data_IF_529913345412
#
_entry.id   IF_529913345412
#
_cell.length_a   1.000
_cell.length_b   1.000
_cell.length_c   1.000
_cell.angle_alpha   90.00
_cell.angle_beta   90.00
_cell.angle_gamma   90.00
#
_symmetry.space_group_name_H-M   'P 1'
#
loop_
_entity.id
_entity.type
_entity.pdbx_description
1 polymer ?
#
# COMPACT_ATOMS: atom_id res chain seq x y z
N UNK A 1 -12.61 -1.68 14.28
CA UNK A 1 -11.90 -2.13 13.11
C UNK A 1 -9.97 -1.89 14.09
N UNK A 2 -9.21 -2.76 13.67
CA UNK A 2 -8.24 -2.58 14.43
C UNK A 2 -6.80 -2.30 13.48
N UNK A 3 -5.99 -1.05 13.15
CA UNK A 3 -5.64 -0.84 12.27
C UNK A 3 -4.55 0.30 13.35
N UNK A 4 -3.39 0.49 12.44
CA UNK A 4 -2.02 1.12 12.12
C UNK A 4 -2.17 2.55 12.00
N UNK A 5 -2.66 2.69 10.72
CA UNK A 5 -2.56 4.00 10.00
C UNK A 5 -3.30 4.95 9.57
N UNK A 6 -3.74 5.34 9.81
CA UNK A 6 -5.31 6.44 9.39
C UNK A 6 -4.81 7.87 8.98
N UNK A 7 -4.95 8.53 7.69
CA UNK A 7 -4.65 10.04 7.45
C UNK A 7 -5.35 11.26 8.49
N UNK A 8 -4.31 11.95 8.81
CA UNK A 8 -3.24 12.67 7.71
C UNK A 8 -1.58 11.64 7.63
N UNK A 9 -1.81 10.70 9.24
CA UNK A 9 -1.02 10.26 9.83
C UNK A 9 -0.80 9.10 9.34
N UNK A 10 0.28 8.62 7.87
CA UNK A 10 0.36 7.52 7.09
C UNK A 10 1.44 7.40 6.39
N UNK A 11 2.34 6.42 5.96
CA UNK A 11 3.22 6.25 5.32
C UNK A 11 2.93 5.50 4.19
N UNK A 12 1.49 5.28 3.52
CA UNK A 12 2.03 4.19 2.41
C UNK A 12 0.12 3.62 2.04
N UNK A 13 0.30 2.92 1.54
CA UNK A 13 -1.11 2.05 1.13
C UNK A 13 -1.92 2.05 2.66
N UNK A 14 -1.49 1.25 3.49
CA UNK A 14 -2.19 0.83 4.45
C UNK A 14 -3.09 2.00 5.06
N UNK A 15 -2.61 3.01 5.45
CA UNK A 15 -3.25 4.47 5.56
C UNK A 15 -4.35 4.53 4.55
N UNK A 16 -4.33 4.97 3.52
CA UNK A 16 -4.85 5.19 2.40
C UNK A 16 -6.07 4.20 2.15
N UNK A 17 -5.82 2.45 2.33
CA UNK A 17 -6.66 1.48 2.06
C UNK A 17 -8.11 2.15 3.14
N UNK A 18 -6.79 1.98 4.53
CA UNK A 18 -8.10 2.11 5.83
C UNK A 18 -9.10 3.26 5.94
N UNK A 19 -8.87 4.68 5.70
CA UNK A 19 -9.62 5.71 5.46
C UNK A 19 -10.84 5.50 4.34
N UNK A 20 -10.25 5.01 2.83
CA UNK A 20 -10.99 4.75 1.94
C UNK A 20 -12.28 3.80 2.34
N UNK A 21 -11.99 2.35 2.86
CA UNK A 21 -12.55 1.62 2.98
C UNK A 21 -13.81 1.79 4.54
N UNK A 22 -13.28 2.54 5.43
CA UNK A 22 -14.10 3.48 5.97
C UNK A 22 -14.87 4.16 5.49
N UNK A 23 -14.71 5.26 5.14
CA UNK A 23 -15.31 6.34 4.25
C UNK A 23 -16.55 5.45 3.53
N UNK A 24 -16.40 3.87 2.33
CA UNK A 24 -17.34 3.69 1.85
C UNK A 24 -18.15 2.71 2.73
N UNK A 25 -17.73 2.04 3.73
CA UNK A 25 -18.68 1.14 4.42
C UNK A 25 -19.39 1.97 5.02
N UNK A 26 -19.01 2.75 5.47
CA UNK A 26 -19.93 4.14 6.46
C UNK A 26 -21.25 4.61 5.75
N UNK A 27 -20.42 4.85 4.43
CA UNK A 27 -21.43 5.03 2.87
C UNK A 27 -23.06 3.71 3.26
N UNK A 28 -22.02 2.61 3.34
CA UNK A 28 -23.28 1.49 2.97
C UNK A 28 -24.01 1.36 4.22
N UNK A 29 -23.97 2.34 5.62
CA UNK A 29 -24.93 2.49 6.60
C UNK A 29 -24.40 1.72 7.85
N UNK A 30 -22.80 0.95 7.26
CA UNK A 30 -21.96 0.73 8.79
C UNK A 30 -21.27 1.68 9.63
N UNK A 31 -21.64 1.32 11.17
CA UNK A 31 -20.78 2.01 12.03
C UNK A 31 -19.75 1.39 12.37
N UNK A 32 -18.31 2.01 12.50
CA UNK A 32 -17.00 1.65 12.90
C UNK A 32 -16.35 2.36 13.61
N UNK A 33 -15.77 1.50 14.42
CA UNK A 33 -15.00 1.89 15.84
C UNK A 33 -13.67 1.50 15.33
N UNK A 34 -12.89 2.81 14.90
CA UNK A 34 -11.06 2.45 14.50
C UNK A 34 -10.56 2.27 15.74
N UNK A 35 -9.72 1.54 16.12
CA UNK A 35 -9.10 1.14 16.96
C UNK A 35 -7.56 1.68 16.61
N UNK A 36 -6.78 2.55 16.85
CA UNK A 36 -4.84 3.00 16.60
C UNK A 36 -4.30 3.12 17.57
N UNK A 37 -2.81 2.99 17.56
CA UNK A 37 -2.10 3.30 18.63
C UNK A 37 -1.68 5.16 19.29
N UNK A 38 -2.15 5.55 18.25
CA UNK A 38 -2.14 7.06 18.08
C UNK A 38 -3.02 7.48 18.41
N UNK A 39 -3.19 9.30 19.19
CA UNK A 39 -4.03 10.39 18.84
C UNK A 39 -3.86 11.18 17.80
N UNK A 40 -4.71 11.11 17.40
CA UNK A 40 -5.15 12.01 15.92
C UNK A 40 -4.39 13.64 16.14
N UNK A 41 -4.74 14.26 14.94
CA UNK A 41 -5.78 14.26 14.13
C UNK A 41 -6.15 12.97 13.07
N UNK A 42 -7.09 13.01 13.07
CA UNK A 42 -7.30 12.14 12.32
C UNK A 42 -8.59 13.01 11.09
N UNK A 43 -7.91 12.25 9.98
CA UNK A 43 -9.56 13.02 8.88
C UNK A 43 -10.41 12.77 8.66
N UNK A 44 -11.63 13.60 9.26
CA UNK A 44 -13.14 12.74 9.95
C UNK A 44 -13.55 12.03 8.89
N UNK A 45 -14.34 11.04 9.21
CA UNK A 45 -14.96 10.32 8.39
C UNK A 45 -16.71 9.84 8.98
N UNK A 46 -17.46 10.53 8.51
CA UNK A 46 -18.84 9.97 9.29
C UNK A 46 -19.08 8.92 9.19
N UNK A 47 -19.33 8.48 10.63
CA UNK A 47 -19.72 7.46 11.30
C UNK A 47 -18.88 6.66 11.68
N UNK A 48 -17.40 7.04 11.61
CA UNK A 48 -16.37 6.37 12.27
C UNK A 48 -16.10 7.30 14.07
N UNK A 49 -15.46 6.24 14.65
CA UNK A 49 -15.14 6.78 16.08
C UNK A 49 -14.11 6.38 16.09
N UNK A 50 -13.39 6.70 16.71
CA UNK A 50 -11.67 6.78 16.92
C UNK A 50 -11.38 6.16 18.29
N UNK A 51 -10.65 5.24 18.46
CA UNK A 51 -10.17 4.72 19.99
C UNK A 51 -8.88 4.92 19.80
N UNK A 52 -7.86 5.41 20.79
CA UNK A 52 -6.54 4.62 21.16
C UNK A 52 -6.24 5.02 22.41
N UNK A 53 -4.95 4.58 22.88
CA UNK A 53 -4.58 4.31 24.12
C UNK A 53 -4.49 5.81 24.80
N UNK A 54 -4.46 5.81 25.89
CA UNK A 54 -4.28 7.22 26.53
C UNK A 54 -4.93 8.55 26.35
N UNK A 55 -4.51 10.18 26.46
CA UNK A 55 -4.79 10.99 26.51
C UNK A 55 -4.27 11.90 24.96
N UNK A 56 -5.33 12.53 24.49
CA UNK A 56 -4.54 12.87 23.08
C UNK A 56 -3.54 13.53 23.64
N UNK A 57 -2.26 13.08 22.90
CA UNK A 57 -0.93 14.04 22.47
C UNK A 57 -1.42 14.47 21.10
N UNK A 58 -0.66 16.16 21.36
CA UNK A 58 -0.57 16.43 19.74
C UNK A 58 0.98 15.43 19.67
N UNK A 59 0.47 14.34 18.26
CA UNK A 59 1.29 13.82 17.22
C UNK A 59 1.96 14.97 16.40
N UNK A 60 3.17 15.06 16.62
CA UNK A 60 3.78 15.82 16.06
C UNK A 60 3.68 15.28 14.27
N UNK A 61 3.19 15.87 13.33
CA UNK A 61 3.81 15.76 11.91
C UNK A 61 4.62 14.86 11.91
N UNK A 62 4.87 13.66 11.34
CA UNK A 62 6.08 13.05 10.85
C UNK A 62 6.84 12.26 12.34
N UNK A 63 6.37 12.08 13.38
CA UNK A 63 6.64 11.37 14.44
C UNK A 63 5.47 9.96 14.87
N UNK A 64 5.67 9.30 13.29
CA UNK A 64 5.22 7.49 13.33
C UNK A 64 6.42 7.53 13.22
N UNK A 65 6.90 6.20 13.93
CA UNK A 65 7.66 4.91 13.86
C UNK A 65 7.53 4.03 12.54
N UNK A 66 8.26 4.50 11.67
CA UNK A 66 8.14 3.98 10.35
C UNK A 66 7.15 2.85 10.46
N UNK A 67 6.44 2.32 10.22
CA UNK A 67 5.25 0.90 10.20
C UNK A 67 6.34 0.14 9.40
N UNK A 68 7.17 0.07 8.83
CA UNK A 68 7.70 -0.87 7.94
C UNK A 68 9.50 -0.63 7.94
N UNK A 69 9.78 -0.28 9.18
CA UNK A 69 11.81 -0.07 9.57
C UNK A 69 11.95 -1.57 9.41
N UNK A 70 12.18 -2.42 8.26
CA UNK A 70 13.43 -3.14 8.47
C UNK A 70 14.53 -2.97 9.05
N UNK A 71 14.88 -3.78 10.19
CA UNK A 71 15.95 -3.32 10.97
C UNK A 71 15.62 -3.39 12.51
N UNK A 72 14.61 -3.81 12.57
CA UNK A 72 14.43 -3.43 14.87
C UNK A 72 14.61 -4.84 15.09
N UNK A 73 15.52 -5.46 15.69
CA UNK A 73 15.28 -6.26 16.55
C UNK A 73 14.05 -6.52 17.53
N UNK A 74 14.22 -7.99 17.64
CA UNK A 74 12.37 -8.14 18.82
C UNK A 74 12.24 -7.47 19.58
N UNK A 75 13.89 -6.60 20.36
CA UNK A 75 13.56 -5.82 21.52
C UNK A 75 14.14 -4.39 20.99
N UNK A 76 13.18 -4.21 19.98
CA UNK A 76 12.96 -2.62 19.41
C UNK A 76 11.78 -2.17 19.93
N UNK A 77 11.90 -0.93 20.37
CA UNK A 77 11.10 -0.10 20.70
C UNK A 77 9.77 -0.42 19.72
N UNK A 78 9.72 -0.73 18.90
CA UNK A 78 8.66 -0.05 17.76
C UNK A 78 7.81 -1.61 17.65
N UNK A 79 8.24 -2.76 18.09
CA UNK A 79 7.83 -4.19 18.57
C UNK A 79 6.68 -3.88 20.06
N UNK A 80 7.73 -2.83 20.98
CA UNK A 80 7.54 -2.69 22.45
C UNK A 80 6.34 -1.98 22.40
N UNK A 81 5.81 -1.03 21.70
CA UNK A 81 4.26 -0.36 21.13
C UNK A 81 3.35 -0.72 20.58
N UNK A 82 3.83 -1.85 19.77
CA UNK A 82 2.65 -2.80 19.17
C UNK A 82 2.55 -3.72 20.37
N UNK A 83 3.30 -4.30 21.10
CA UNK A 83 2.83 -4.69 22.16
C UNK A 83 2.03 -4.27 23.54
N UNK A 84 2.42 -3.19 23.26
CA UNK A 84 1.49 -2.30 24.49
C UNK A 84 0.02 -2.17 23.21
N UNK A 85 0.04 -1.31 22.17
CA UNK A 85 -1.41 -1.33 21.53
C UNK A 85 -1.80 -2.64 21.67
N UNK A 86 -1.80 -3.91 21.40
CA UNK A 86 -2.44 -4.66 21.28
C UNK A 86 -3.00 -5.86 22.71
N UNK A 87 -2.13 -4.88 23.84
CA UNK A 87 -2.41 -5.00 25.31
C UNK A 87 -3.51 -4.32 25.88
N UNK A 88 -3.43 -2.75 24.90
CA UNK A 88 -4.45 -1.94 25.39
C UNK A 88 -5.93 -2.56 24.71
N UNK A 89 -5.96 -2.72 23.91
CA UNK A 89 -7.03 -3.57 22.98
C UNK A 89 -7.94 -4.89 23.78
N UNK A 90 -7.01 -5.37 24.07
CA UNK A 90 -7.34 -6.73 25.24
C UNK A 90 -8.27 -5.97 26.33
N UNK A 91 -7.56 -4.75 27.00
CA UNK A 91 -8.71 -4.37 27.88
C UNK A 91 -9.61 -3.69 28.38
N UNK A 92 -9.88 -3.37 26.26
CA UNK A 92 -11.06 -2.55 26.49
C UNK A 92 -12.70 -2.98 26.33
N UNK A 93 -13.20 -2.45 27.49
CA UNK A 93 -14.29 -2.95 27.78
C UNK A 93 -15.78 -2.44 27.34
N UNK A 94 -16.31 -1.31 26.69
CA UNK A 94 -16.64 -0.43 26.27
C UNK A 94 -17.07 -0.62 24.64
N UNK A 95 -17.01 -0.99 23.88
CA UNK A 95 -16.56 -0.80 22.67
C UNK A 95 -18.94 -0.52 21.70
N UNK A 96 -19.67 -0.72 22.62
CA UNK A 96 -21.35 -1.16 22.12
C UNK A 96 -21.13 -2.37 21.55
N UNK A 97 -22.23 -2.30 20.46
CA UNK A 97 -22.31 -3.52 19.66
C UNK A 97 -21.47 -3.82 18.84
N UNK A 98 -20.99 -4.94 18.72
CA UNK A 98 -19.85 -5.33 17.61
C UNK A 98 -20.87 -6.39 17.08
N UNK A 99 -20.41 -6.70 15.64
CA UNK A 99 -20.96 -7.60 14.68
C UNK A 99 -19.62 -8.36 14.45
N UNK A 100 -18.76 -7.49 13.96
CA UNK A 100 -17.38 -7.99 13.05
C UNK A 100 -15.84 -7.28 14.05
N UNK A 101 -14.65 -8.46 14.06
CA UNK A 101 -13.68 -7.47 14.10
C UNK A 101 -12.78 -7.25 13.23
N UNK A 102 -12.53 -6.23 12.56
CA UNK A 102 -11.60 -6.85 11.31
C UNK A 102 -10.11 -5.60 11.91
N UNK A 103 -9.16 -6.59 11.42
CA UNK A 103 -7.97 -6.11 11.23
C UNK A 103 -7.25 -6.01 10.47
N UNK A 104 -6.04 -5.52 10.57
CA UNK A 104 -5.46 -4.94 9.25
C UNK A 104 -3.68 -5.15 9.61
N UNK A 105 -3.16 -5.58 8.63
CA UNK A 105 -2.25 -6.50 8.91
C UNK A 105 -1.59 -6.89 10.13
N UNK A 106 -0.40 -7.61 10.43
CA UNK A 106 0.46 -8.24 11.89
C UNK A 106 -0.20 -6.89 12.50
N UNK A 107 0.39 -5.71 12.74
CA UNK A 107 0.39 -4.90 14.21
C UNK A 107 -1.20 -4.78 15.12
N UNK A 108 -1.98 -5.27 14.61
CA UNK A 108 -3.60 -5.46 14.98
C UNK A 108 -3.53 -6.67 14.99
N UNK A 109 -2.93 -7.72 14.87
CA UNK A 109 -3.51 -9.49 14.99
C UNK A 109 -3.72 -10.19 16.24
N UNK A 110 -2.97 -9.41 17.36
CA UNK A 110 -2.99 -10.41 18.46
C UNK A 110 -4.21 -9.71 19.29
N UNK A 111 -4.49 -8.36 19.17
CA UNK A 111 -5.39 -7.42 19.73
C UNK A 111 -6.66 -7.67 18.93
N UNK A 112 -6.89 -8.06 17.68
CA UNK A 112 -8.14 -8.30 17.09
C UNK A 112 -8.39 -9.82 17.33
N UNK A 113 -7.47 -10.79 17.30
CA UNK A 113 -7.97 -12.03 17.70
C UNK A 113 -8.45 -12.23 19.30
N UNK A 114 -7.84 -11.29 19.89
CA UNK A 114 -8.23 -11.76 21.55
C UNK A 114 -9.82 -10.55 21.77
N UNK A 115 -9.68 -9.71 20.92
CA UNK A 115 -11.03 -9.06 20.99
C UNK A 115 -12.10 -9.92 20.48
N UNK A 116 -11.70 -10.28 18.94
CA UNK A 116 -12.45 -11.14 18.81
C UNK A 116 -13.15 -12.89 19.72
N UNK A 117 -12.36 -12.78 20.26
CA UNK A 117 -12.49 -14.12 21.08
C UNK A 117 -13.25 -13.56 22.72
N UNK A 118 -13.10 -12.84 23.28
CA UNK A 118 -13.97 -11.82 23.99
C UNK A 118 -15.14 -11.47 23.74
N UNK A 119 -15.44 -11.32 22.67
CA UNK A 119 -16.84 -10.51 22.24
C UNK A 119 -17.73 -11.75 21.63
N UNK A 120 -16.87 -12.58 21.44
CA UNK A 120 -17.96 -13.69 20.54
C UNK A 120 -18.30 -13.75 19.14
N UNK A 121 -17.12 -12.54 18.16
CA UNK A 121 -17.71 -12.25 16.95
C UNK A 121 -16.15 -12.68 16.42
N UNK A 122 -16.94 -12.87 15.21
CA UNK A 122 -15.87 -13.30 13.94
C UNK A 122 -14.70 -12.33 13.55
N UNK A 123 -13.13 -13.21 13.34
CA UNK A 123 -12.85 -12.19 13.14
C UNK A 123 -12.52 -12.05 11.36
N UNK A 124 -11.96 -11.01 11.04
CA UNK A 124 -11.68 -11.14 9.61
C UNK A 124 -10.42 -10.22 9.77
N UNK A 125 -9.01 -10.82 8.74
CA UNK A 125 -8.06 -9.77 8.50
C UNK A 125 -7.75 -9.89 7.29
N UNK A 126 -7.29 -8.31 7.03
CA UNK A 126 -7.28 -7.82 5.35
C UNK A 126 -5.31 -8.09 6.01
N UNK A 127 -4.70 -8.66 4.44
CA UNK A 127 -3.28 -8.72 4.59
C UNK A 127 -3.17 -8.02 3.46
N UNK A 128 -1.96 -6.76 3.75
CA UNK A 128 -1.52 -6.02 2.79
C UNK A 128 -0.21 -6.13 2.44
N UNK A 129 0.76 -6.60 2.93
CA UNK A 129 1.59 -7.22 2.68
C UNK A 129 2.38 -8.31 3.87
N UNK A 130 3.13 -9.13 3.72
CA UNK A 130 3.89 -10.09 4.74
C UNK A 130 5.16 -9.81 4.96
N UNK A 131 5.52 -10.51 6.26
CA UNK A 131 6.65 -10.57 6.73
C UNK A 131 7.84 -11.07 5.45
N UNK A 132 7.76 -11.90 4.99
CA UNK A 132 8.64 -12.01 3.82
C UNK A 132 8.41 -11.09 2.48
N UNK A 133 7.62 -10.73 1.97
CA UNK A 133 7.79 -9.28 1.18
C UNK A 133 8.64 -8.55 1.61
N UNK A 134 8.23 -7.97 2.85
CA UNK A 134 9.40 -6.85 3.65
C UNK A 134 10.77 -7.58 4.02
N UNK A 135 11.31 -8.26 4.30
CA UNK A 135 12.28 -9.07 4.57
C UNK A 135 13.25 -9.62 3.31
N UNK A 136 12.70 -9.63 2.27
CA UNK A 136 13.00 -10.11 0.73
C UNK A 136 13.51 -11.28 0.84
N UNK A 137 12.87 -12.47 1.65
CA UNK A 137 12.54 -13.77 1.98
C UNK A 137 13.38 -14.21 3.23
N UNK A 138 13.73 -12.91 4.43
CA UNK A 138 14.47 -13.42 5.01
C UNK A 138 13.41 -12.96 6.39
N UNK A 139 12.78 -13.60 6.58
CA UNK A 139 11.05 -13.23 7.87
C UNK A 139 12.14 -13.21 9.58
N UNK A 140 11.18 -12.74 10.03
CA UNK A 140 11.79 -12.88 11.76
C UNK A 140 10.80 -13.67 12.46
N UNK A 141 10.84 -14.40 12.92
CA UNK A 141 10.51 -15.56 13.34
C UNK A 141 8.96 -14.76 14.15
N UNK A 142 9.67 -14.30 14.85
CA UNK A 142 8.28 -13.53 16.13
C UNK A 142 7.18 -12.77 15.26
N UNK A 143 7.44 -11.79 14.32
CA UNK A 143 6.35 -11.42 12.87
C UNK A 143 6.07 -12.40 12.49
N UNK A 144 6.45 -13.07 11.76
CA UNK A 144 5.97 -13.95 11.26
C UNK A 144 5.07 -14.79 11.47
N UNK A 145 5.24 -15.32 13.42
CA UNK A 145 4.10 -16.09 14.10
C UNK A 145 3.38 -15.62 14.36
N UNK A 146 3.14 -13.80 14.27
CA UNK A 146 1.97 -13.11 14.55
C UNK A 146 0.90 -13.22 13.13
N UNK A 147 1.60 -12.88 12.15
CA UNK A 147 1.11 -13.17 10.60
C UNK A 147 0.41 -14.81 10.26
N UNK A 148 1.27 -15.37 10.93
CA UNK A 148 0.54 -17.04 11.11
C UNK A 148 -0.26 -17.14 11.79
N UNK A 149 -0.57 -16.49 13.35
CA UNK A 149 -1.59 -16.25 14.38
C UNK A 149 -3.17 -16.00 13.59
N UNK A 150 -2.89 -14.33 13.61
CA UNK A 150 -4.35 -13.73 12.52
C UNK A 150 -4.46 -14.63 11.73
N UNK A 151 -3.74 -15.14 10.81
CA UNK A 151 -4.33 -16.08 9.26
C UNK A 151 -5.27 -17.09 10.09
N UNK A 152 -4.55 -18.05 10.72
CA UNK A 152 -4.86 -19.20 11.54
C UNK A 152 -6.45 -18.89 12.30
N UNK A 153 -6.15 -17.86 13.23
CA UNK A 153 -7.74 -17.04 13.95
C UNK A 153 -8.84 -16.65 13.14
N UNK A 154 -8.36 -16.06 12.05
CA UNK A 154 -9.53 -15.14 11.39
C UNK A 154 -10.12 -16.69 10.76
N UNK A 155 -11.25 -15.93 10.97
CA UNK A 155 -12.66 -16.44 10.76
C UNK A 155 -12.45 -16.70 8.39
N UNK A 156 -11.85 -15.32 8.33
CA UNK A 156 -12.49 -15.08 6.79
C UNK A 156 -10.55 -13.86 7.05
N UNK A 157 -9.71 -14.20 5.11
CA UNK A 157 -8.83 -13.69 5.41
C UNK A 157 -8.82 -12.77 3.93
N UNK A 158 -8.36 -11.19 3.84
CA UNK A 158 -8.87 -10.84 2.99
C UNK A 158 -7.01 -10.29 2.08
N UNK A 159 -6.92 -10.76 1.27
CA UNK A 159 -5.43 -10.53 0.55
C UNK A 159 -5.81 -9.54 -0.38
N UNK A 160 -4.89 -8.05 -0.57
CA UNK A 160 -4.92 -7.69 -1.64
C UNK A 160 -4.79 -8.21 -3.32
N UNK A 161 -4.04 -9.03 -3.59
CA UNK A 161 -3.71 -9.88 -4.96
C UNK A 161 -3.98 -10.92 -4.97
N UNK A 162 -3.82 -11.68 -6.21
CA UNK A 162 -3.94 -13.41 -6.48
C UNK A 162 -2.14 -13.95 -5.82
N UNK A 163 -1.53 -12.81 -5.93
CA UNK A 163 -0.31 -13.22 -5.97
C UNK A 163 0.20 -13.32 -4.15
N UNK A 164 -0.65 -12.41 -3.70
CA UNK A 164 -0.57 -12.45 -2.34
C UNK A 164 -0.93 -13.91 -1.93
N UNK A 165 -2.48 -14.03 -2.15
CA UNK A 165 -3.13 -14.91 -1.55
C UNK A 165 -2.61 -16.67 -1.80
N UNK A 166 -1.57 -16.62 -3.00
CA UNK A 166 -1.34 -17.72 -3.09
C UNK A 166 0.07 -18.23 -2.24
N UNK A 167 1.11 -16.73 -1.78
CA UNK A 167 1.62 -17.04 -0.98
C UNK A 167 1.41 -17.18 0.60
N UNK A 168 0.01 -16.45 1.32
CA UNK A 168 -0.85 -17.14 2.15
C UNK A 168 -1.35 -18.38 2.33
N UNK A 169 -1.41 -19.15 1.29
CA UNK A 169 -1.64 -20.29 1.35
C UNK A 169 -0.20 -21.41 1.17
N UNK A 170 1.15 -20.88 0.59
CA UNK A 170 1.67 -21.79 0.30
C UNK A 170 2.93 -21.38 1.40
N UNK A 171 3.05 -20.44 2.07
CA UNK A 171 4.23 -19.97 3.04
C UNK A 171 3.60 -20.10 4.48
N UNK A 172 2.33 -19.59 4.55
CA UNK A 172 1.36 -19.65 5.90
C UNK A 172 0.38 -20.54 6.34
N UNK A 173 0.29 -21.34 5.24
CA UNK A 173 -0.23 -22.46 4.81
C UNK A 173 -1.83 -22.31 5.53
N UNK A 174 -2.35 -21.21 5.10
CA UNK A 174 -3.61 -20.60 5.31
C UNK A 174 -4.60 -21.60 4.09
N UNK A 175 -5.73 -21.78 4.93
CA UNK A 175 -7.10 -22.36 4.44
C UNK A 175 -7.41 -21.75 2.60
N UNK A 176 -7.17 -22.30 1.87
CA UNK A 176 -7.69 -21.82 0.57
C UNK A 176 -8.98 -21.08 0.05
N UNK A 177 -9.72 -21.95 1.26
CA UNK A 177 -11.66 -21.31 1.67
C UNK A 177 -11.69 -20.62 2.85
N UNK A 178 -10.88 -19.74 3.39
CA UNK A 178 -10.71 -19.07 4.04
C UNK A 178 -10.09 -17.48 3.35
N UNK A 179 -9.74 -17.34 2.35
CA UNK A 179 -9.00 -16.50 1.89
C UNK A 179 -9.37 -15.54 0.70
N UNK A 180 -10.11 -14.70 0.85
CA UNK A 180 -10.85 -13.77 -0.13
C UNK A 180 -9.83 -13.29 -1.31
N UNK A 181 -9.49 -12.34 -2.79
CA UNK A 181 -8.79 -11.47 -3.08
C UNK A 181 -9.89 -10.05 -3.10
N UNK A 182 -9.80 -9.19 -2.50
CA UNK A 182 -10.14 -7.49 -2.55
C UNK A 182 -9.28 -7.04 -3.00
N UNK A 183 -9.02 -6.20 -4.34
CA UNK A 183 -8.15 -5.31 -4.77
C UNK A 183 -8.37 -4.34 -4.10
N UNK A 184 -7.35 -3.53 -3.60
CA UNK A 184 -7.00 -1.82 -3.74
C UNK A 184 -7.99 -1.36 -4.96
N UNK A 185 -8.44 0.30 -4.78
CA UNK A 185 -8.74 0.86 -5.52
C UNK A 185 -8.25 2.34 -5.57
N UNK A 186 -8.39 2.87 -6.49
CA UNK A 186 -8.10 4.64 -6.45
C UNK A 186 -9.74 5.29 -6.78
N UNK A 187 -9.49 7.03 -6.43
CA UNK A 187 -10.24 7.53 -6.43
C UNK A 187 -10.58 8.23 -8.18
N UNK A 188 -11.47 8.81 -8.63
CA UNK A 188 -11.08 9.20 -9.89
C UNK A 188 -10.30 10.53 -9.62
N UNK A 189 -9.21 11.01 -9.98
CA UNK A 189 -8.74 12.23 -9.69
C UNK A 189 -9.07 12.96 -10.94
N UNK A 190 -9.18 14.50 -11.03
CA UNK A 190 -9.52 15.30 -11.81
C UNK A 190 -7.92 15.58 -12.46
N UNK A 191 -7.55 15.50 -13.98
CA UNK A 191 -6.72 14.94 -14.83
C UNK A 191 -6.60 16.89 -14.59
N UNK A 192 -5.12 17.13 -14.16
CA UNK A 192 -4.21 18.35 -13.99
C UNK A 192 -3.98 18.96 -14.97
N UNK A 193 -3.88 19.56 -16.04
CA UNK A 193 -3.28 20.17 -16.95
C UNK A 193 -1.66 20.15 -16.31
N UNK A 194 -0.95 19.48 -17.36
CA UNK A 194 0.34 19.68 -17.26
C UNK A 194 0.90 20.83 -17.00
N UNK A 195 1.75 20.82 -15.81
CA UNK A 195 2.40 22.69 -15.14
C UNK A 195 3.65 22.90 -16.44
N UNK A 196 3.96 21.61 -17.30
CA UNK A 196 5.06 22.32 -18.18
C UNK A 196 4.97 21.19 -19.13
N UNK A 197 4.34 20.96 -20.55
CA UNK A 197 3.79 19.81 -21.40
C UNK A 197 5.20 19.45 -22.19
N UNK A 198 6.31 20.11 -21.97
CA UNK A 198 7.46 20.31 -23.04
C UNK A 198 8.72 19.52 -22.01
N UNK A 199 8.14 19.13 -21.11
CA UNK A 199 9.05 18.76 -20.12
C UNK A 199 9.17 17.06 -19.76
N UNK A 200 9.58 15.98 -19.99
CA UNK A 200 9.27 14.76 -20.21
C UNK A 200 10.33 14.44 -18.93
N UNK A 201 8.95 13.66 -18.20
CA UNK A 201 9.71 13.62 -16.89
C UNK A 201 9.26 11.63 -16.64
N UNK A 202 10.18 10.73 -15.71
CA UNK A 202 9.88 9.60 -15.74
C UNK A 202 9.89 9.71 -14.17
N UNK A 203 8.45 9.11 -13.72
CA UNK A 203 8.80 9.26 -12.55
C UNK A 203 8.60 8.24 -11.32
N UNK A 204 8.97 7.28 -10.31
CA UNK A 204 8.99 6.77 -9.37
C UNK A 204 7.83 7.91 -7.76
N UNK A 205 7.09 7.33 -7.26
CA UNK A 205 6.38 7.42 -6.28
C UNK A 205 6.81 6.27 -5.22
N UNK A 206 7.28 6.64 -4.26
CA UNK A 206 6.75 5.25 -3.19
C UNK A 206 7.97 5.07 -1.56
N UNK A 207 7.79 4.93 -1.22
CA UNK A 207 8.85 4.22 -0.23
C UNK A 207 10.48 3.97 -0.52
N UNK A 208 11.30 4.60 0.05
CA UNK A 208 12.83 4.20 -0.43
C UNK A 208 13.17 2.95 0.52
N UNK A 209 12.53 1.55 0.27
CA UNK A 209 13.11 0.92 0.69
C UNK A 209 13.62 -0.08 -0.19
N UNK A 210 14.69 -1.20 -0.09
CA UNK A 210 15.19 -2.32 -0.91
C UNK A 210 14.00 -2.85 -1.51
N UNK A 211 13.06 -3.64 -1.35
CA UNK A 211 11.91 -4.05 -1.61
C UNK A 211 11.15 -3.28 -3.13
N UNK A 212 11.43 -2.31 -2.95
CA UNK A 212 10.61 -1.25 -3.87
C UNK A 212 11.89 -1.09 -5.12
N UNK A 213 12.88 -1.67 -4.92
CA UNK A 213 13.79 -1.75 -6.71
C UNK A 213 13.93 -0.38 -7.34
N UNK A 214 14.06 0.89 -6.46
CA UNK A 214 14.44 2.31 -7.39
C UNK A 214 15.90 1.88 -7.56
N UNK A 215 16.77 1.23 -7.08
CA UNK A 215 18.10 1.30 -7.93
C UNK A 215 18.05 0.29 -9.28
N UNK A 216 17.17 0.35 -9.26
CA UNK A 216 16.76 -0.94 -10.85
C UNK A 216 16.13 0.18 -11.48
N UNK A 217 15.36 1.41 -10.99
CA UNK A 217 15.05 2.60 -11.70
C UNK A 217 16.06 3.80 -12.12
N UNK A 218 17.46 3.60 -10.92
CA UNK A 218 18.50 4.47 -11.92
C UNK A 218 19.03 4.22 -12.67
N UNK A 219 19.20 2.35 -12.96
CA UNK A 219 20.45 1.88 -13.53
C UNK A 219 19.80 1.78 -15.03
N UNK A 220 18.00 1.85 -14.75
CA UNK A 220 17.32 2.29 -16.36
C UNK A 220 17.57 3.59 -16.76
N UNK A 221 17.41 4.44 -15.66
CA UNK A 221 17.48 6.20 -16.00
C UNK A 221 19.12 6.02 -16.75
N UNK A 222 20.00 5.86 -16.56
CA UNK A 222 21.29 5.84 -16.49
C UNK A 222 21.43 5.29 -18.02
N UNK A 223 21.00 3.68 -18.43
CA UNK A 223 20.55 3.83 -20.03
C UNK A 223 19.76 4.71 -21.03
N UNK A 224 19.18 5.24 -20.51
CA UNK A 224 18.03 5.71 -20.71
C UNK A 224 18.43 7.32 -21.28
N UNK A 225 19.48 8.21 -20.48
CA UNK A 225 20.25 9.12 -20.55
C UNK A 225 20.60 9.49 -21.91
N UNK A 226 21.71 8.90 -22.59
CA UNK A 226 22.25 8.99 -23.60
C UNK A 226 21.49 9.10 -24.76
N UNK A 227 20.20 8.97 -25.03
CA UNK A 227 19.37 8.98 -26.52
C UNK A 227 17.99 10.10 -25.71
N UNK A 228 17.86 10.44 -24.63
CA UNK A 228 17.08 11.38 -24.30
C UNK A 228 17.59 12.34 -23.06
N UNK A 229 18.82 13.09 -23.28
CA UNK A 229 19.19 14.03 -22.27
C UNK A 229 18.73 14.96 -21.82
N UNK A 230 17.37 15.31 -22.17
CA UNK A 230 16.91 16.29 -21.51
C UNK A 230 15.37 15.82 -20.42
N UNK A 231 15.21 14.39 -20.18
CA UNK A 231 14.50 13.41 -19.77
C UNK A 231 15.03 13.50 -17.89
N UNK A 232 13.77 14.13 -16.98
CA UNK A 232 14.38 14.28 -15.76
C UNK A 232 13.45 13.06 -15.38
N UNK A 233 14.35 12.23 -14.46
CA UNK A 233 14.07 11.30 -13.74
C UNK A 233 13.83 11.49 -12.11
N UNK A 234 12.43 11.35 -11.23
CA UNK A 234 12.07 11.97 -10.52
C UNK A 234 11.76 10.94 -9.83
N UNK A 235 12.32 10.86 -8.28
CA UNK A 235 12.43 10.22 -7.13
C UNK A 235 11.87 10.95 -6.15
N UNK A 236 10.26 10.44 -5.52
CA UNK A 236 9.51 11.40 -4.78
C UNK A 236 9.31 9.95 -3.88
N UNK A 237 9.63 10.32 -2.54
CA UNK A 237 9.54 9.51 -1.16
C UNK A 237 10.63 9.47 -0.25
N UNK A 238 10.22 8.72 0.56
CA UNK A 238 11.10 8.55 2.02
C UNK A 238 11.84 7.54 2.21
N UNK A 239 12.80 7.24 2.97
CA UNK A 239 12.71 5.40 3.32
C UNK A 239 14.41 5.30 3.35
N UNK A 240 15.29 4.44 4.09
CA UNK A 240 16.23 3.89 4.78
C UNK A 240 17.46 4.03 3.31
N UNK A 241 16.56 3.48 2.25
CA UNK A 241 17.71 3.80 1.03
C UNK A 241 18.61 4.61 0.56
N UNK A 242 17.80 6.17 0.76
CA UNK A 242 17.77 7.46 0.63
C UNK A 242 19.47 7.67 0.29
N UNK A 243 20.48 7.32 1.29
CA UNK A 243 21.78 7.56 1.02
C UNK A 243 22.57 7.06 0.18
N UNK A 244 22.17 5.88 0.26
CA UNK A 244 22.80 4.43 -1.04
C UNK A 244 22.54 5.23 -2.76
N UNK A 245 20.94 5.46 -2.91
CA UNK A 245 20.35 5.67 -3.81
C UNK A 245 20.63 7.33 -4.34
N UNK A 246 21.16 8.33 -3.56
CA UNK A 246 21.71 9.29 -4.17
C UNK A 246 23.42 8.92 -4.05
N UNK A 247 23.90 8.47 -3.55
CA UNK A 247 25.33 7.81 -4.27
C UNK A 247 25.34 7.25 -5.13
N UNK A 248 24.46 6.12 -5.32
CA UNK A 248 24.04 5.30 -6.87
C UNK A 248 23.89 6.19 -8.09
N UNK A 249 22.88 7.10 -7.77
CA UNK A 249 22.77 7.63 -9.15
C UNK A 249 23.97 8.65 -9.45
N UNK A 250 24.62 9.05 -8.39
CA UNK A 250 26.10 9.84 -8.72
C UNK A 250 27.11 8.67 -9.16
N UNK A 251 27.15 7.80 -8.93
CA UNK A 251 28.01 6.93 -9.48
C UNK A 251 27.61 6.00 -11.03
N UNK A 252 26.33 6.46 -11.44
CA UNK A 252 25.37 5.86 -12.85
C UNK A 252 25.51 7.09 -13.90
N UNK A 253 26.23 8.59 -13.11
CA UNK A 253 26.54 9.28 -13.68
C UNK A 253 24.91 9.94 -14.40
N UNK A 254 24.23 10.01 -13.51
CA UNK A 254 22.40 10.45 -13.55
C UNK A 254 22.52 11.45 -12.52
N UNK A 255 23.01 11.87 -11.46
CA UNK A 255 23.01 12.82 -10.54
C UNK A 255 22.94 14.19 -10.97
N UNK A 256 23.00 14.76 -12.23
CA UNK A 256 22.37 16.03 -12.92
C UNK A 256 20.94 15.70 -13.57
N UNK A 257 20.38 14.74 -13.44
CA UNK A 257 18.95 14.56 -13.92
C UNK A 257 18.04 13.67 -13.14
N UNK A 258 18.85 12.92 -11.89
CA UNK A 258 17.55 12.31 -10.86
C UNK A 258 17.83 13.25 -9.77
N UNK A 259 16.41 13.96 -9.42
CA UNK A 259 15.63 14.55 -8.56
C UNK A 259 15.12 13.95 -7.76
N UNK A 260 15.70 13.96 -6.56
CA UNK A 260 14.99 13.42 -5.09
C UNK A 260 14.39 14.57 -4.78
N UNK A 261 12.92 14.71 -4.32
CA UNK A 261 12.46 15.36 -3.84
C UNK A 261 11.56 15.01 -2.18
N UNK A 262 12.19 13.65 -1.93
CA UNK A 262 11.67 13.61 -0.01
C UNK A 262 10.20 12.92 -0.45
N UNK A 263 9.76 12.94 1.01
CA UNK A 263 8.76 13.15 1.11
C UNK A 263 7.73 14.23 0.65
N UNK A 264 6.76 13.76 -0.32
CA UNK A 264 5.73 14.92 -0.82
C UNK A 264 4.51 14.68 -0.39
N UNK A 265 3.41 15.68 -0.16
CA UNK A 265 2.14 16.02 0.20
C UNK A 265 0.96 14.95 -0.71
N UNK A 266 0.16 14.89 -0.61
CA UNK A 266 -0.94 14.21 -1.54
C UNK A 266 -1.15 15.43 -2.68
N UNK A 267 -1.27 16.62 -2.52
CA UNK A 267 -1.37 17.59 -3.31
C UNK A 267 0.12 17.44 -4.62
N UNK A 268 1.05 17.40 -3.80
CA UNK A 268 2.35 17.38 -4.51
C UNK A 268 2.70 16.22 -5.25
N UNK A 269 2.05 14.95 -5.25
CA UNK A 269 1.99 13.76 -5.69
C UNK A 269 1.23 13.81 -6.54
N UNK A 270 0.06 14.44 -6.89
CA UNK A 270 -1.16 14.79 -7.60
C UNK A 270 -0.38 15.13 -8.67
N UNK A 271 0.10 16.80 -8.81
CA UNK A 271 0.71 17.14 -9.74
C UNK A 271 1.64 16.18 -10.30
N UNK A 272 2.41 15.37 -10.04
CA UNK A 272 4.14 14.74 -9.92
C UNK A 272 3.11 13.87 -11.33
N UNK A 273 2.13 13.11 -10.49
CA UNK A 273 1.33 12.15 -11.24
C UNK A 273 0.56 12.85 -12.95
N UNK A 274 0.22 14.08 -12.45
CA UNK A 274 -0.38 14.68 -13.73
C UNK A 274 0.74 14.84 -14.89
N UNK A 275 1.60 15.38 -14.34
CA UNK A 275 3.00 16.22 -14.82
C UNK A 275 3.78 15.21 -15.63
N UNK A 276 3.92 13.85 -14.88
CA UNK A 276 4.82 12.74 -15.54
C UNK A 276 4.73 11.71 -17.01
N UNK A 277 5.80 11.56 -17.61
CA UNK A 277 5.57 11.15 -19.07
C UNK A 277 5.40 9.57 -18.97
N UNK A 278 5.94 9.12 -18.25
CA UNK A 278 5.83 7.47 -17.69
C UNK A 278 6.27 7.09 -16.03
N UNK A 279 5.13 6.93 -15.79
CA UNK A 279 5.46 6.12 -14.17
C UNK A 279 5.90 4.83 -14.35
N UNK A 280 7.25 4.63 -13.54
CA UNK A 280 7.87 3.47 -13.35
C UNK A 280 7.64 3.17 -11.57
N UNK A 281 7.55 1.51 -11.61
CA UNK A 281 6.84 1.15 -10.42
C UNK A 281 8.56 -0.72 -9.63
N UNK A 282 9.62 -0.38 -10.26
CA UNK A 282 10.47 -1.48 -10.28
C UNK A 282 10.73 -2.40 -8.79
N UNK A 283 9.21 -2.74 -8.65
CA UNK A 283 9.43 -3.20 -6.77
C UNK A 283 9.92 -4.99 -7.16
N UNK A 284 10.64 -5.15 -6.46
CA UNK A 284 11.01 -6.66 -6.05
C UNK A 284 9.86 -7.44 -5.68
N UNK A 285 8.88 -6.86 -4.86
CA UNK A 285 8.12 -7.54 -4.23
C UNK A 285 6.92 -6.32 -4.13
N UNK A 286 5.60 -6.18 -4.73
CA UNK A 286 4.92 -5.57 -4.65
C UNK A 286 3.99 -5.78 -4.33
N UNK A 287 2.80 -6.26 -3.01
CA UNK A 287 1.56 -6.64 -2.85
C UNK A 287 0.35 -6.55 -3.76
N UNK A 288 0.40 -5.04 -4.06
CA UNK A 288 -0.11 -4.32 -4.69
C UNK A 288 0.02 -3.17 -5.61
N UNK A 289 0.74 -2.09 -4.91
CA UNK A 289 1.02 -1.01 -5.89
C UNK A 289 -0.14 -0.49 -6.18
N UNK A 290 -0.77 0.67 -5.25
CA UNK A 290 -1.88 1.63 -5.10
C UNK A 290 -0.43 2.75 -5.96
N UNK A 291 0.35 3.12 -6.06
CA UNK A 291 1.10 4.89 -6.52
C UNK A 291 0.61 4.56 -8.04
N UNK A 292 0.59 3.14 -8.53
CA UNK A 292 1.04 2.36 -9.59
C UNK A 292 -0.35 2.74 -10.34
N UNK A 293 -1.29 2.23 -9.39
CA UNK A 293 -3.04 2.59 -9.83
C UNK A 293 -3.46 3.68 -9.91
N UNK A 294 -2.99 4.93 -9.05
CA UNK A 294 -2.80 6.55 -8.86
C UNK A 294 -2.43 7.02 -10.33
N UNK A 295 -1.26 6.61 -10.54
CA UNK A 295 -0.52 6.78 -12.34
C UNK A 295 -1.71 7.02 -13.43
N UNK A 296 -1.96 5.31 -13.52
CA UNK A 296 -3.00 5.16 -14.10
C UNK A 296 -4.15 6.01 -14.04
N UNK A 297 -4.77 6.14 -12.95
CA UNK A 297 -6.01 6.85 -13.05
C UNK A 297 -5.32 8.56 -13.22
N UNK A 298 -4.26 8.71 -13.06
CA UNK A 298 -4.05 9.78 -13.33
C UNK A 298 -3.80 9.82 -15.20
N UNK A 299 -4.06 8.61 -15.79
CA UNK A 299 -3.64 8.72 -17.39
C UNK A 299 -1.74 8.82 -17.95
N UNK A 300 -1.34 8.43 -16.71
CA UNK A 300 0.15 7.90 -16.85
C UNK A 300 0.33 6.98 -17.40
N UNK A 301 0.94 6.21 -18.68
CA UNK A 301 1.68 5.02 -18.82
C UNK A 301 2.36 4.54 -18.16
N UNK A 302 2.52 3.37 -17.42
CA UNK A 302 3.14 2.67 -16.11
C UNK A 302 3.75 1.47 -17.00
N UNK A 303 4.75 1.26 -15.99
CA UNK A 303 5.77 0.25 -16.29
C UNK A 303 5.77 -0.45 -14.94
N UNK A 304 5.31 -1.55 -14.38
CA UNK A 304 5.45 -2.16 -13.50
C UNK A 304 5.88 -3.68 -13.41
N UNK A 305 6.60 -3.97 -12.76
CA UNK A 305 7.20 -5.43 -11.79
C UNK A 305 5.88 -6.78 -12.49
N UNK A 306 6.68 -7.40 -13.34
CA UNK A 306 5.15 -8.80 -12.88
C UNK A 306 4.95 -8.96 -11.48
N UNK A 307 5.59 -9.02 -10.49
CA UNK A 307 5.36 -9.66 -9.37
C UNK A 307 4.52 -8.40 -8.42
N UNK A 308 4.17 -7.10 -9.08
CA UNK A 308 3.00 -5.98 -8.50
C UNK A 308 1.72 -6.69 -8.76
N UNK A 309 0.94 -6.50 -7.50
CA UNK A 309 -0.73 -7.10 -7.64
C UNK A 309 -1.26 -6.43 -8.51
N UNK A 310 -0.66 -5.09 -8.92
CA UNK A 310 -1.63 -4.20 -9.98
C UNK A 310 -1.72 -4.60 -10.95
N UNK A 311 -0.49 -5.19 -11.45
CA UNK A 311 -0.35 -6.55 -13.31
C UNK A 311 -1.44 -7.71 -13.18
N UNK A 312 -2.06 -7.83 -11.77
CA UNK A 312 -3.14 -8.46 -12.23
C UNK A 312 -4.90 -7.92 -12.77
N UNK A 313 -4.70 -6.77 -12.79
CA UNK A 313 -5.85 -5.99 -13.19
C UNK A 313 -5.59 -5.25 -14.05
N UNK A 314 -4.27 -4.87 -14.90
CA UNK A 314 -4.25 -3.99 -16.01
C UNK A 314 -3.61 -4.80 -17.28
N UNK A 315 -4.13 -4.62 -18.26
CA UNK A 315 -3.71 -4.95 -19.49
C UNK A 315 -2.69 -3.91 -19.98
N UNK A 316 -3.00 -2.78 -19.76
CA UNK A 316 -3.21 -1.26 -20.13
C UNK A 316 -1.29 -0.78 -19.94
N UNK A 317 -0.57 -1.68 -19.03
CA UNK A 317 0.77 -1.61 -18.25
C UNK A 317 1.65 -2.40 -18.63
N UNK A 318 3.19 -1.83 -18.94
CA UNK A 318 4.26 -3.46 -18.91
C UNK A 318 4.72 -3.69 -18.17
N UNK A 319 4.88 -5.21 -18.27
CA UNK A 319 5.38 -5.92 -17.12
C UNK A 319 6.50 -6.26 -17.67
N UNK A 320 7.37 -5.70 -16.73
CA UNK A 320 9.00 -6.44 -16.36
C UNK A 320 9.38 -7.25 -15.49
N UNK A 321 10.16 -8.25 -15.68
CA UNK A 321 10.98 -8.56 -14.50
C UNK A 321 11.79 -7.78 -13.64
N UNK A 322 11.53 -7.77 -12.43
CA UNK A 322 12.32 -6.76 -11.47
C UNK A 322 13.71 -6.46 -11.93
N UNK A 323 14.16 -7.27 -11.87
CA UNK A 323 15.67 -7.31 -12.47
C UNK A 323 16.47 -7.09 -13.82
N UNK A 324 15.27 -7.20 -14.45
CA UNK A 324 16.04 -6.50 -16.28
C UNK A 324 15.56 -5.35 -16.13
N UNK A 325 16.71 -4.24 -15.89
CA UNK A 325 17.21 -3.21 -16.24
C UNK A 325 17.38 -2.59 -18.02
N UNK A 326 17.83 -3.91 -18.61
CA UNK A 326 17.61 -3.30 -19.93
C UNK A 326 16.24 -2.90 -20.32
N UNK A 327 14.93 -4.09 -20.00
CA UNK A 327 13.53 -4.15 -20.32
C UNK A 327 13.09 -2.68 -19.74
N UNK A 328 13.29 -2.46 -18.59
CA UNK A 328 13.03 -1.36 -17.92
C UNK A 328 13.57 -0.18 -18.92
N UNK A 329 14.75 -0.15 -18.93
CA UNK A 329 15.31 1.63 -20.11
C UNK A 329 14.48 1.09 -21.62
N UNK A 330 14.44 0.17 -21.95
CA UNK A 330 13.38 -0.35 -23.72
C UNK A 330 12.41 0.58 -22.99
N UNK A 331 11.33 0.02 -22.06
CA UNK A 331 10.01 0.49 -22.29
C UNK A 331 10.01 2.15 -22.02
N UNK A 332 10.66 2.20 -21.25
CA UNK A 332 10.89 4.23 -20.94
C UNK A 332 11.39 4.94 -22.33
N UNK A 333 12.26 4.28 -23.07
CA UNK A 333 12.66 5.05 -23.78
C UNK A 333 11.35 4.81 -25.09
N UNK A 334 10.75 3.48 -25.33
CA UNK A 334 9.46 3.25 -26.28
C UNK A 334 8.50 4.33 -25.89
N UNK A 335 7.95 4.50 -24.39
CA UNK A 335 7.01 5.57 -23.88
C UNK A 335 7.61 6.94 -24.01
N UNK A 336 8.58 7.13 -24.38
CA UNK A 336 9.72 8.77 -24.46
C UNK A 336 9.49 8.99 -26.01
N UNK A 337 9.75 8.29 -26.94
CA UNK A 337 10.15 7.87 -28.32
C UNK A 337 8.17 8.30 -28.87
N UNK A 338 7.12 7.53 -28.31
CA UNK A 338 6.57 7.10 -29.55
C UNK A 338 4.98 8.26 -28.50
N UNK A 339 4.61 9.40 -28.55
CA UNK A 339 3.82 9.99 -28.36
C UNK A 339 2.18 9.24 -28.37
N UNK A 340 1.78 8.60 -29.33
CA UNK A 340 0.65 7.80 -29.42
C UNK A 340 0.75 6.42 -28.63
N UNK A 341 1.98 5.93 -28.55
CA UNK A 341 1.60 4.81 -27.98
C UNK A 341 1.59 5.26 -26.30
N UNK A 342 2.27 6.34 -25.93
CA UNK A 342 2.44 6.81 -24.70
C UNK A 342 0.36 7.34 -24.26
N UNK A 343 -0.12 8.21 -24.97
CA UNK A 343 -1.00 8.61 -24.90
C UNK A 343 -2.24 6.93 -25.01
N UNK A 344 -2.14 6.25 -25.75
CA UNK A 344 -3.21 5.06 -25.70
C UNK A 344 -3.31 4.22 -24.42
N UNK A 345 -1.68 3.85 -24.15
CA UNK A 345 -1.50 3.19 -22.99
C UNK A 345 -2.66 4.10 -21.71
N UNK A 346 -1.94 5.40 -21.40
CA UNK A 346 -2.27 6.28 -20.38
C UNK A 346 -3.67 6.32 -20.16
N UNK A 347 -4.66 6.18 -21.36
CA UNK A 347 -6.12 6.11 -21.79
C UNK A 347 -6.55 5.03 -21.08
N UNK A 348 -6.00 4.22 -21.70
CA UNK A 348 -6.64 2.27 -21.59
C UNK A 348 -6.39 1.95 -19.69
N UNK A 349 -4.89 1.80 -19.36
CA UNK A 349 -4.69 2.32 -17.88
C UNK A 349 -5.45 3.08 -17.10
N UNK A 350 -5.76 4.44 -17.59
CA UNK A 350 -7.12 5.11 -16.63
C UNK A 350 -8.32 4.10 -17.08
N UNK A 351 -8.80 4.09 -18.01
CA UNK A 351 -9.76 3.41 -17.64
C UNK A 351 -9.92 2.17 -16.98
N UNK A 352 -8.97 1.24 -17.08
CA UNK A 352 -8.88 -0.04 -16.09
C UNK A 352 -9.07 0.35 -14.90
N UNK A 353 -7.87 1.35 -14.31
CA UNK A 353 -7.98 2.07 -12.92
C UNK A 353 -9.26 2.65 -12.72
N UNK A 354 -9.93 3.08 -13.18
CA UNK A 354 -11.56 3.63 -12.40
C UNK A 354 -12.66 3.21 -12.86
N UNK A 355 -12.46 1.41 -13.15
CA UNK A 355 -13.42 0.63 -13.87
C UNK A 355 -13.91 0.04 -12.42
N UNK A 356 -13.60 -0.25 -11.60
CA UNK A 356 -14.04 -0.87 -10.05
C UNK A 356 -13.03 0.81 -9.36
N UNK A 357 -14.32 0.91 -8.53
CA UNK A 357 -14.15 1.88 -7.54
C UNK A 357 -13.71 1.33 -5.77
N UNK A 358 -13.54 1.95 -4.96
CA UNK A 358 -13.76 1.57 -3.72
C UNK A 358 -15.14 1.55 -2.90
N UNK A 359 -16.17 1.88 -3.91
CA UNK A 359 -17.75 1.52 -3.54
C UNK A 359 -17.62 -0.32 -3.86
N UNK A 360 -16.99 -0.87 -5.20
CA UNK A 360 -17.35 -2.04 -5.19
C UNK A 360 -16.36 -2.88 -4.27
N UNK A 361 -15.13 -2.57 -3.87
CA UNK A 361 -14.17 -2.76 -2.81
C UNK A 361 -14.78 -3.24 -0.96
N UNK A 362 -15.88 -1.66 -1.17
CA UNK A 362 -16.74 -2.19 0.24
C UNK A 362 -17.24 -2.96 0.15
N UNK A 363 -18.35 -3.00 -0.95
CA UNK A 363 -19.57 -4.22 -1.19
C UNK A 363 -18.68 -5.39 -1.07
N UNK A 364 -17.30 -5.69 -1.72
CA UNK A 364 -17.06 -7.04 -1.49
C UNK A 364 -16.47 -7.20 -0.06
N UNK A 365 -16.23 -6.47 0.20
CA UNK A 365 -15.77 -6.39 2.26
C UNK A 365 -16.61 -7.03 3.08
N UNK A 366 -17.94 -6.39 2.68
CA UNK A 366 -19.72 -7.00 3.48
C UNK A 366 -19.55 -7.96 3.00
N UNK A 367 -19.94 -8.27 1.77
CA UNK A 367 -19.78 -9.89 1.28
C UNK A 367 -18.82 -10.70 2.23
N UNK A 368 -17.60 -10.61 2.42
CA UNK A 368 -16.65 -11.29 3.43
C UNK A 368 -17.13 -11.25 4.83
N UNK A 369 -17.53 -10.16 5.63
CA UNK A 369 -18.37 -10.04 6.66
C UNK A 369 -19.56 -10.94 7.08
N UNK A 370 -20.55 -11.35 5.97
CA UNK A 370 -21.12 -11.95 6.22
C UNK A 370 -21.25 -13.51 5.74
N UNK A 371 -20.25 -13.89 5.02
CA UNK A 371 -19.44 -14.73 5.38
C UNK A 371 -19.11 -15.22 6.57
N UNK A 372 -18.29 -14.59 6.75
CA UNK A 372 -17.50 -14.82 8.59
C UNK A 372 -18.64 -14.78 9.38
N UNK A 373 -19.61 -14.15 9.47
CA UNK A 373 -20.80 -13.91 10.38
C UNK A 373 -21.80 -15.74 10.39
N UNK A 374 -21.58 -15.93 9.27
CA UNK A 374 -22.61 -17.30 9.01
C UNK A 374 -21.59 -18.59 9.18
N UNK A 375 -20.29 -18.06 9.05
CA UNK A 375 -19.38 -19.20 9.24
C UNK A 375 -19.12 -19.44 10.86
N UNK A 376 -19.48 -18.62 11.72
CA UNK A 376 -18.94 -18.48 12.96
C UNK A 376 -20.63 -18.50 13.70
N UNK A 377 -21.72 -18.89 12.88
CA UNK A 377 -23.23 -19.05 13.63
C UNK A 377 -23.75 -17.65 14.10
N UNK A 378 -23.35 -16.47 13.77
CA UNK A 378 -23.52 -15.35 14.12
C UNK A 378 -25.12 -14.77 12.86
N UNK A 379 -26.02 -14.34 13.82
CA UNK A 379 -27.05 -13.82 12.91
C UNK A 379 -26.60 -12.81 12.03
N UNK A 380 -27.59 -12.73 10.59
CA UNK A 380 -27.05 -11.66 9.38
C UNK A 380 -28.16 -10.90 9.51
#
# INVERSE_FOLDING_TARGET
>A
MVGWEFPPSHTGGLGVHCFEICRELTRLGHRITFLTPFSGPFTPVAGVTFRFPGEPTPSKEGEFPPAYWTGGTPESPFVDAIDGYNAWIQRLDDLGPVDIVHAHDWFGTLGGSLLSAKLGRPLVMTVHSTEYDRSLGHPWDHILDRERLGIREATRVIAVSRHLRQQLIDRYAADPKKVRVIYNAVRPTERLERIDPTKRIVLYVGRLAAMKGVDTFLRAAAKVRPDFPDVLFVVAGEGPEYPRLVQLAANLGVGDRAMFLGKVTDEEREILLSGASVFVLPSVVEPFGIAALEAMAAGVPTIVSKTSGVAEISSGTFRVDFWDVDEFASRIAELLEYPTLRRTMGEEGRWEALREGWPERARETVAVYLEAMRAAGVPV
#
